data_IF_086010527962
#
_entry.id   IF_086010527962
#
_cell.length_a   1.000
_cell.length_b   1.000
_cell.length_c   1.000
_cell.angle_alpha   90.00
_cell.angle_beta   90.00
_cell.angle_gamma   90.00
#
_symmetry.space_group_name_H-M   'P 1'
#
loop_
_entity.id
_entity.type
_entity.pdbx_description
1 polymer ?
#
# COMPACT_ATOMS: atom_id res chain seq x y z
N UNK A 1 13.24 47.25 -40.75
CA UNK A 1 14.03 47.88 -41.85
C UNK A 1 15.06 47.49 -41.75
N UNK A 2 15.05 46.49 -42.84
CA UNK A 2 17.23 45.86 -43.30
C UNK A 2 17.15 44.45 -42.55
N UNK A 3 16.81 43.62 -43.42
CA UNK A 3 17.36 42.63 -45.09
C UNK A 3 18.81 42.99 -44.68
N UNK A 4 18.96 41.02 -44.48
CA UNK A 4 19.96 40.45 -45.54
C UNK A 4 19.83 39.10 -45.88
N UNK A 5 19.65 39.35 -46.88
CA UNK A 5 19.32 37.81 -47.78
C UNK A 5 20.66 37.72 -48.52
N UNK A 6 20.94 36.41 -48.91
CA UNK A 6 22.46 35.75 -49.50
C UNK A 6 21.85 34.60 -49.79
N UNK A 7 22.57 33.86 -50.77
CA UNK A 7 21.69 33.11 -52.01
C UNK A 7 22.16 31.95 -52.17
N UNK A 8 21.14 30.80 -52.72
CA UNK A 8 21.05 29.69 -53.00
C UNK A 8 22.04 29.58 -54.53
N UNK A 9 22.78 28.40 -54.85
CA UNK A 9 22.75 27.63 -56.44
C UNK A 9 22.45 27.04 -56.71
N UNK A 10 22.31 27.65 -58.15
CA UNK A 10 21.40 26.40 -58.85
C UNK A 10 22.44 26.50 -59.83
N UNK A 11 22.68 24.81 -60.69
CA UNK A 11 23.42 25.03 -61.41
C UNK A 11 22.68 23.73 -62.54
N UNK A 12 21.66 24.61 -63.59
CA UNK A 12 21.15 23.64 -64.72
C UNK A 12 22.27 22.27 -65.27
N UNK A 13 22.07 21.02 -65.25
CA UNK A 13 22.40 20.39 -66.56
C UNK A 13 21.00 19.91 -67.10
N UNK A 14 20.97 20.31 -68.26
CA UNK A 14 20.01 19.37 -69.60
C UNK A 14 20.49 18.40 -70.03
N UNK A 15 19.20 17.75 -71.10
CA UNK A 15 20.07 16.25 -71.33
C UNK A 15 20.87 15.83 -72.57
N UNK A 16 21.14 15.12 -72.99
CA UNK A 16 21.57 14.27 -73.94
C UNK A 16 20.44 12.95 -74.34
N UNK A 17 20.12 13.05 -75.61
CA UNK A 17 19.05 11.72 -76.20
C UNK A 17 20.32 10.99 -76.98
N UNK A 18 19.57 9.41 -77.25
CA UNK A 18 20.13 8.19 -77.48
C UNK A 18 20.68 7.14 -76.54
N UNK A 19 20.10 5.82 -77.02
CA UNK A 19 19.35 5.23 -78.61
C UNK A 19 18.85 3.99 -77.62
N UNK A 20 18.42 3.58 -78.73
CA UNK A 20 17.44 2.18 -78.09
C UNK A 20 18.64 0.66 -78.35
N UNK A 21 18.24 -0.01 -77.45
CA UNK A 21 19.05 -1.05 -77.58
C UNK A 21 18.09 -2.70 -76.93
N UNK A 22 16.96 -3.30 -77.84
CA UNK A 22 16.63 -4.36 -77.62
C UNK A 22 17.83 -5.48 -77.70
N UNK A 23 17.98 -6.31 -76.44
CA UNK A 23 17.92 -7.55 -76.73
C UNK A 23 17.79 -8.15 -75.29
N UNK A 24 17.92 -9.87 -75.36
CA UNK A 24 16.87 -10.78 -74.76
C UNK A 24 18.16 -11.17 -73.69
N UNK A 25 17.10 -12.05 -72.89
CA UNK A 25 17.55 -13.38 -71.53
C UNK A 25 19.22 -13.73 -71.62
N UNK A 26 19.88 -13.52 -70.07
CA UNK A 26 20.47 -14.46 -69.56
C UNK A 26 20.54 -14.10 -68.12
N UNK A 27 19.52 -14.81 -67.19
CA UNK A 27 19.81 -15.91 -66.18
C UNK A 27 21.42 -15.88 -65.59
N UNK A 28 21.45 -16.39 -63.87
CA UNK A 28 22.42 -15.86 -63.28
C UNK A 28 22.67 -15.35 -62.76
N UNK A 29 22.75 -14.86 -61.72
CA UNK A 29 22.63 -15.45 -60.27
C UNK A 29 24.09 -15.14 -59.32
N UNK A 30 23.26 -14.24 -58.15
CA UNK A 30 23.93 -13.99 -56.96
C UNK A 30 22.74 -13.78 -56.15
N UNK A 31 22.62 -15.03 -55.01
CA UNK A 31 23.62 -14.37 -53.74
C UNK A 31 23.11 -13.96 -52.74
N UNK A 32 22.60 -14.54 -51.47
CA UNK A 32 22.67 -13.84 -50.27
C UNK A 32 21.51 -12.70 -49.84
N UNK A 33 20.62 -12.58 -49.12
CA UNK A 33 20.35 -13.56 -48.02
C UNK A 33 18.87 -13.38 -47.46
N UNK A 34 18.38 -14.21 -47.09
CA UNK A 34 17.65 -14.70 -46.26
C UNK A 34 17.68 -14.70 -45.08
N UNK A 35 18.40 -13.34 -44.55
CA UNK A 35 17.95 -13.60 -42.71
C UNK A 35 16.73 -13.54 -42.56
N UNK A 36 16.74 -15.21 -42.53
CA UNK A 36 15.32 -15.29 -41.59
C UNK A 36 15.00 -14.53 -40.23
N UNK A 37 15.01 -13.38 -40.22
CA UNK A 37 14.24 -12.59 -39.35
C UNK A 37 13.75 -13.52 -38.23
N UNK A 38 14.51 -13.93 -36.85
CA UNK A 38 14.29 -14.48 -36.03
C UNK A 38 12.81 -14.48 -35.46
N UNK A 39 12.01 -15.65 -35.08
CA UNK A 39 10.58 -15.05 -34.50
C UNK A 39 10.38 -13.83 -33.35
N UNK A 40 11.70 -13.62 -32.61
CA UNK A 40 11.42 -12.79 -31.78
C UNK A 40 11.61 -10.82 -32.52
N UNK A 41 12.52 -11.14 -33.48
CA UNK A 41 12.61 -9.77 -34.26
C UNK A 41 11.63 -9.46 -35.21
N UNK A 42 10.46 -10.95 -35.90
CA UNK A 42 9.12 -10.45 -36.54
C UNK A 42 8.07 -9.83 -35.64
N UNK A 43 8.48 -10.57 -34.27
CA UNK A 43 7.21 -9.80 -33.96
C UNK A 43 7.67 -8.41 -33.30
N UNK A 44 8.77 -8.15 -32.50
CA UNK A 44 9.45 -6.85 -32.74
C UNK A 44 9.17 -5.85 -33.84
N UNK A 45 9.02 -6.23 -35.28
CA UNK A 45 8.94 -5.32 -36.00
C UNK A 45 7.49 -5.75 -36.91
N UNK A 46 6.68 -6.15 -36.15
CA UNK A 46 4.99 -6.07 -36.94
C UNK A 46 4.70 -4.91 -36.85
N UNK A 47 4.30 -4.84 -38.14
CA UNK A 47 3.19 -3.16 -38.12
C UNK A 47 1.90 -3.45 -38.61
N UNK A 48 1.44 -4.75 -38.84
CA UNK A 48 0.30 -4.62 -39.02
C UNK A 48 -0.56 -5.83 -38.12
N UNK A 49 -1.83 -6.19 -38.02
CA UNK A 49 -2.65 -7.10 -37.81
C UNK A 49 -2.11 -7.66 -36.20
N UNK A 50 -2.77 -9.06 -35.87
CA UNK A 50 -2.88 -9.48 -33.93
C UNK A 50 -1.54 -9.93 -33.24
N UNK A 51 -0.35 -9.82 -34.37
CA UNK A 51 1.30 -9.83 -33.93
C UNK A 51 1.70 -8.51 -33.35
N UNK A 52 0.78 -6.95 -33.89
CA UNK A 52 1.03 -5.63 -33.50
C UNK A 52 0.45 -5.12 -32.18
N UNK A 53 -1.02 -6.08 -31.65
CA UNK A 53 -1.48 -6.08 -30.64
C UNK A 53 -0.68 -6.32 -29.70
N UNK A 54 -0.64 -8.02 -29.95
CA UNK A 54 0.55 -8.65 -29.09
C UNK A 54 1.62 -8.41 -28.48
N UNK A 55 2.22 -6.81 -29.58
CA UNK A 55 3.19 -6.78 -28.92
C UNK A 55 3.02 -5.66 -28.17
N UNK A 56 2.29 -4.60 -28.74
CA UNK A 56 2.18 -3.60 -27.76
C UNK A 56 1.43 -3.89 -26.19
N UNK A 57 0.80 -4.68 -26.38
CA UNK A 57 0.18 -5.36 -25.00
C UNK A 57 1.25 -5.88 -23.98
N UNK A 58 2.35 -6.87 -24.85
CA UNK A 58 3.43 -6.98 -24.33
C UNK A 58 4.45 -6.61 -23.63
N UNK A 59 4.48 -5.04 -24.39
CA UNK A 59 5.47 -3.90 -24.12
C UNK A 59 4.78 -3.07 -22.84
N UNK A 60 3.29 -3.15 -22.93
CA UNK A 60 2.77 -2.43 -21.69
C UNK A 60 2.72 -2.99 -20.50
N UNK A 61 2.47 -4.46 -20.70
CA UNK A 61 2.59 -5.66 -19.19
C UNK A 61 4.06 -5.40 -18.93
N UNK A 62 4.96 -5.46 -20.01
CA UNK A 62 6.34 -5.29 -19.74
C UNK A 62 6.86 -4.58 -18.58
N UNK A 63 6.29 -2.99 -19.77
CA UNK A 63 6.92 -1.73 -18.92
C UNK A 63 6.22 -1.76 -17.13
N UNK A 64 4.73 -2.34 -16.95
CA UNK A 64 4.66 -2.33 -15.93
C UNK A 64 5.47 -2.58 -14.77
N UNK A 65 5.88 -4.09 -15.20
CA UNK A 65 6.75 -5.31 -14.65
C UNK A 65 7.85 -4.87 -14.36
N UNK A 66 8.25 -4.34 -15.33
CA UNK A 66 9.64 -3.47 -15.01
C UNK A 66 9.96 -2.07 -13.97
N UNK A 67 8.69 -1.39 -14.20
CA UNK A 67 8.19 -0.67 -13.07
C UNK A 67 8.22 -1.26 -11.49
N UNK A 68 7.47 -1.83 -11.39
CA UNK A 68 7.08 -2.86 -10.36
C UNK A 68 8.27 -3.09 -9.62
N UNK A 69 9.50 -4.05 -10.29
CA UNK A 69 10.43 -4.88 -10.20
C UNK A 69 11.38 -3.64 -9.49
N UNK A 70 11.28 -2.43 -10.45
CA UNK A 70 12.76 -1.48 -9.94
C UNK A 70 12.22 -0.58 -8.51
N UNK A 71 11.13 -0.40 -8.41
CA UNK A 71 10.28 0.23 -7.24
C UNK A 71 10.45 -1.09 -6.13
N UNK A 72 10.49 -2.16 -6.59
CA UNK A 72 11.14 -3.22 -5.23
C UNK A 72 12.09 -3.72 -5.28
N UNK A 73 13.41 -3.38 -6.17
CA UNK A 73 14.54 -3.09 -6.01
C UNK A 73 15.18 -2.06 -5.02
N UNK A 74 14.13 -0.64 -5.01
CA UNK A 74 15.04 -0.08 -4.32
C UNK A 74 13.86 0.07 -2.94
N UNK A 75 12.34 -0.37 -2.96
CA UNK A 75 12.45 -0.01 -1.58
C UNK A 75 12.55 -1.31 -0.57
N UNK A 76 12.83 -2.37 -1.33
CA UNK A 76 13.07 -3.73 -0.72
C UNK A 76 11.41 -4.61 -0.17
N UNK A 77 10.28 -4.05 -0.37
CA UNK A 77 8.71 -4.11 -0.05
C UNK A 77 7.69 -3.89 -0.73
N UNK A 78 6.89 -5.06 -1.17
CA UNK A 78 5.61 -5.17 -2.11
C UNK A 78 4.54 -5.34 -1.47
N UNK A 79 3.58 -4.14 -1.63
CA UNK A 79 3.70 -3.30 -2.43
C UNK A 79 4.46 -2.03 -1.80
N UNK A 80 5.15 -1.51 -2.37
CA UNK A 80 6.14 -0.25 -2.47
C UNK A 80 5.52 1.06 -1.47
N UNK A 81 4.37 1.42 -1.89
CA UNK A 81 3.41 2.58 -1.48
C UNK A 81 1.91 1.58 -0.50
N UNK A 82 1.59 2.49 0.05
CA UNK A 82 0.22 1.96 1.11
C UNK A 82 -0.12 3.90 0.66
N UNK A 83 -1.95 3.59 1.10
CA UNK A 83 -2.69 4.57 1.28
C UNK A 83 -2.99 5.08 2.50
N UNK A 84 -3.20 6.17 2.58
CA UNK A 84 -3.87 6.79 4.37
C UNK A 84 -5.34 6.69 4.33
N UNK A 85 -5.48 5.78 5.44
CA UNK A 85 -7.35 5.64 5.23
C UNK A 85 -7.68 6.81 7.22
N UNK A 86 -7.13 6.76 7.38
CA UNK A 86 -7.54 7.18 8.48
C UNK A 86 -6.57 8.89 9.09
N UNK A 87 -7.31 9.70 9.88
CA UNK A 87 -6.36 11.20 10.00
C UNK A 87 -5.69 10.88 11.68
N UNK A 88 -5.32 9.87 11.45
CA UNK A 88 -4.28 9.50 13.19
C UNK A 88 -3.18 10.06 13.15
N UNK A 89 -2.86 10.54 12.09
CA UNK A 89 -1.26 10.87 10.94
C UNK A 89 -1.34 12.65 11.06
N UNK A 90 -2.43 13.47 11.27
CA UNK A 90 -2.90 14.34 11.30
C UNK A 90 -1.87 15.39 11.75
N UNK A 91 -1.74 16.67 11.93
CA UNK A 91 -1.38 17.29 10.92
C UNK A 91 -0.39 16.95 9.77
N UNK A 92 0.43 16.31 9.96
CA UNK A 92 1.60 15.67 9.24
C UNK A 92 1.41 14.66 8.20
N UNK A 93 -0.01 13.69 8.29
CA UNK A 93 -0.11 13.00 6.85
C UNK A 93 -1.65 12.77 7.17
N UNK A 94 -2.51 12.67 6.03
CA UNK A 94 -3.67 13.23 5.93
C UNK A 94 -4.54 12.26 4.83
N UNK A 95 -5.82 11.91 5.76
CA UNK A 95 -6.09 10.93 4.37
C UNK A 95 -6.09 11.09 2.96
N UNK A 96 -5.82 10.12 2.58
CA UNK A 96 -6.13 9.52 0.62
C UNK A 96 -4.81 10.55 0.76
N UNK A 97 -3.37 10.43 1.34
CA UNK A 97 -2.05 10.84 1.00
C UNK A 97 -1.36 9.45 0.61
N UNK A 98 -0.84 9.48 -0.43
CA UNK A 98 0.50 7.65 -0.79
C UNK A 98 1.33 7.96 -0.10
N UNK A 99 1.95 7.41 0.46
CA UNK A 99 2.88 6.78 1.39
C UNK A 99 4.19 5.68 1.03
N UNK A 100 5.60 6.38 0.13
CA UNK A 100 6.14 5.41 -0.19
C UNK A 100 7.39 4.56 0.98
N UNK A 101 7.11 3.23 1.30
CA UNK A 101 7.73 2.84 2.37
C UNK A 101 8.98 1.89 1.91
N UNK A 102 9.73 1.70 2.76
CA UNK A 102 11.02 0.81 2.58
C UNK A 102 10.89 -0.26 3.45
N UNK A 103 11.65 -1.77 3.34
CA UNK A 103 12.44 -2.09 4.04
C UNK A 103 13.59 -2.12 5.35
N UNK A 104 13.45 -2.38 6.74
CA UNK A 104 14.27 -1.51 7.93
C UNK A 104 15.50 -2.04 6.77
N UNK A 105 15.75 -2.48 6.29
CA UNK A 105 17.31 -3.04 5.84
C UNK A 105 17.49 -1.71 4.62
N UNK A 106 16.72 -0.76 4.42
CA UNK A 106 17.41 0.27 3.39
C UNK A 106 17.31 1.50 3.73
N UNK A 107 18.02 2.32 3.77
CA UNK A 107 18.79 3.93 3.76
C UNK A 107 18.87 4.22 5.39
N UNK A 108 19.05 2.48 5.97
CA UNK A 108 19.20 2.81 7.51
C UNK A 108 19.83 4.72 7.82
N UNK A 109 19.17 5.26 8.95
CA UNK A 109 20.02 6.16 9.29
C UNK A 109 21.19 5.64 10.54
N UNK A 110 22.19 6.42 10.51
CA UNK A 110 23.44 5.68 11.82
C UNK A 110 22.57 5.77 12.98
N UNK A 111 21.40 6.95 13.42
CA UNK A 111 20.93 7.38 14.49
C UNK A 111 19.65 6.12 14.70
N UNK A 112 19.22 5.12 14.06
CA UNK A 112 18.31 3.94 14.19
C UNK A 112 18.84 3.08 15.37
N UNK A 113 17.90 2.08 16.11
CA UNK A 113 18.24 0.93 16.60
C UNK A 113 18.66 0.40 15.95
N UNK A 114 19.72 -0.81 16.64
CA UNK A 114 20.62 -1.37 15.77
C UNK A 114 19.28 -3.08 15.18
N UNK A 115 19.50 -3.07 13.80
CA UNK A 115 18.86 -4.25 13.16
C UNK A 115 17.13 -3.83 12.88
N UNK A 116 16.69 -2.75 12.82
CA UNK A 116 15.91 -2.28 12.61
C UNK A 116 15.79 -1.12 11.77
N UNK A 117 16.22 0.05 12.07
CA UNK A 117 16.57 1.15 10.90
C UNK A 117 15.34 2.09 11.74
N UNK A 118 14.82 1.72 12.48
CA UNK A 118 13.82 3.33 13.14
C UNK A 118 14.43 3.99 13.97
N UNK A 119 14.32 4.89 13.72
CA UNK A 119 14.59 6.12 14.87
C UNK A 119 13.76 6.80 15.75
N UNK A 120 14.05 6.40 17.12
CA UNK A 120 12.28 6.40 18.06
C UNK A 120 12.56 7.88 17.87
N UNK A 121 11.52 8.34 18.09
CA UNK A 121 11.49 9.95 18.45
C UNK A 121 12.15 10.57 19.74
N UNK A 122 12.64 9.53 21.19
CA UNK A 122 13.53 10.21 21.98
C UNK A 122 14.63 10.24 21.77
N UNK A 123 15.50 9.17 20.29
CA UNK A 123 16.67 9.50 19.95
C UNK A 123 17.05 10.75 18.97
N UNK A 124 15.60 10.71 18.36
CA UNK A 124 15.37 12.22 17.22
C UNK A 124 15.56 12.91 17.64
N UNK A 125 14.92 13.38 18.88
CA UNK A 125 15.06 14.57 19.34
C UNK A 125 17.04 15.16 19.85
N UNK A 126 17.53 14.27 19.93
CA UNK A 126 19.05 14.44 20.09
C UNK A 126 20.12 14.66 19.29
N UNK A 127 19.40 13.77 17.86
CA UNK A 127 20.37 13.85 17.09
C UNK A 127 19.59 14.30 15.69
N UNK A 128 18.41 15.32 16.17
CA UNK A 128 17.96 15.98 15.16
C UNK A 128 17.43 15.20 13.90
N UNK A 129 16.71 13.80 13.60
CA UNK A 129 16.73 13.32 12.56
C UNK A 129 14.93 13.46 12.32
N UNK A 130 14.39 14.43 11.47
CA UNK A 130 13.64 14.90 11.34
C UNK A 130 12.65 14.27 10.27
N UNK A 131 11.20 13.38 10.05
CA UNK A 131 10.55 13.16 9.13
C UNK A 131 9.06 13.80 9.19
N UNK A 132 8.25 14.01 8.56
CA UNK A 132 6.62 13.81 8.35
C UNK A 132 6.47 15.58 9.33
N UNK A 133 7.22 16.32 9.27
CA UNK A 133 6.59 17.32 9.99
C UNK A 133 7.03 17.41 11.81
N UNK A 134 7.66 16.34 12.30
CA UNK A 134 7.87 15.84 13.58
C UNK A 134 9.53 15.10 13.68
N UNK A 135 10.01 14.75 14.87
CA UNK A 135 10.89 13.77 15.15
C UNK A 135 10.63 12.45 14.90
N UNK A 136 10.99 11.26 14.63
CA UNK A 136 11.15 10.20 14.77
C UNK A 136 10.60 9.60 13.16
N UNK A 137 10.68 8.18 13.02
CA UNK A 137 10.34 7.37 12.00
C UNK A 137 9.15 7.30 12.48
N UNK A 138 8.62 7.15 11.15
CA UNK A 138 6.73 7.08 10.93
C UNK A 138 7.29 5.41 10.10
N UNK A 139 6.54 4.40 10.64
CA UNK A 139 6.69 3.21 10.26
C UNK A 139 5.22 2.36 10.44
N UNK A 140 5.22 1.36 9.20
CA UNK A 140 4.02 0.82 8.89
C UNK A 140 4.50 -0.35 9.37
N UNK A 141 3.14 -1.13 10.37
CA UNK A 141 3.28 -1.96 11.26
C UNK A 141 2.31 -2.73 10.89
N UNK A 142 2.22 -4.17 10.90
CA UNK A 142 0.93 -5.46 11.08
C UNK A 142 0.94 -6.36 12.13
N UNK A 143 0.38 -5.98 13.23
CA UNK A 143 0.14 -7.25 14.36
C UNK A 143 -0.57 -7.90 14.02
N UNK A 144 0.13 -9.25 14.16
CA UNK A 144 -0.33 -10.45 13.71
C UNK A 144 -1.16 -11.24 14.47
N UNK A 145 -1.69 -10.74 15.66
CA UNK A 145 -2.84 -10.44 16.54
C UNK A 145 -4.03 -9.59 16.25
N UNK A 146 -4.18 -9.29 15.79
CA UNK A 146 -5.36 -8.09 15.04
C UNK A 146 -5.39 -8.30 13.98
N UNK A 147 -6.61 -9.21 13.08
CA UNK A 147 -6.93 -8.96 12.11
C UNK A 147 -7.26 -8.10 10.78
N UNK A 148 -7.09 -6.88 11.51
CA UNK A 148 -7.11 -5.32 11.00
C UNK A 148 -6.30 -4.96 9.96
N UNK A 149 -6.35 -3.88 8.93
CA UNK A 149 -5.74 -2.78 8.37
C UNK A 149 -4.24 -2.72 8.52
N UNK A 150 -3.23 -2.98 8.14
CA UNK A 150 -1.97 -2.36 8.94
C UNK A 150 -1.77 -0.96 9.05
N UNK A 151 -1.39 -0.68 10.36
CA UNK A 151 -1.91 0.74 10.51
C UNK A 151 -0.04 1.70 10.26
N UNK A 152 -0.10 2.74 10.70
CA UNK A 152 0.92 3.88 10.18
C UNK A 152 0.95 4.78 11.24
N UNK A 153 2.16 4.60 12.31
CA UNK A 153 2.17 5.11 13.31
C UNK A 153 3.50 6.07 13.68
N UNK A 154 3.91 6.95 14.54
CA UNK A 154 4.87 7.37 14.76
C UNK A 154 6.06 6.58 15.93
N UNK A 155 6.98 6.33 15.56
CA UNK A 155 7.76 5.18 16.57
C UNK A 155 8.47 6.71 17.44
N UNK A 156 7.74 6.23 18.82
CA UNK A 156 8.04 7.19 20.15
C UNK A 156 9.22 7.01 20.82
N UNK A 157 9.44 5.59 21.50
CA UNK A 157 10.77 5.09 21.92
C UNK A 157 10.53 3.53 22.26
N UNK A 158 11.23 3.06 22.60
CA UNK A 158 11.59 1.31 22.98
C UNK A 158 11.62 0.93 23.89
N UNK A 159 10.86 0.00 24.36
CA UNK A 159 10.86 -1.28 25.71
C UNK A 159 11.54 -2.26 25.21
N UNK A 160 12.06 -2.68 26.52
CA UNK A 160 12.42 -4.21 26.56
C UNK A 160 11.18 -4.94 27.31
N UNK A 161 11.20 -6.27 27.22
CA UNK A 161 10.52 -7.57 27.90
C UNK A 161 10.53 -6.91 29.24
N UNK A 162 9.38 -7.16 30.20
CA UNK A 162 9.67 -7.13 31.19
C UNK A 162 9.44 -5.44 31.98
N UNK A 163 9.69 -4.66 30.92
CA UNK A 163 10.50 -3.02 31.16
C UNK A 163 8.68 -2.29 31.76
N UNK A 164 9.14 -1.77 33.40
CA UNK A 164 7.70 -1.08 33.45
C UNK A 164 8.30 0.26 33.07
N UNK A 165 7.59 0.28 31.40
CA UNK A 165 8.03 2.25 30.68
C UNK A 165 6.84 2.76 31.26
N UNK A 166 5.89 2.87 32.34
CA UNK A 166 5.01 3.73 32.75
C UNK A 166 5.88 5.28 33.17
N UNK A 167 6.78 5.03 33.73
CA UNK A 167 8.12 6.27 34.20
C UNK A 167 8.83 7.06 32.94
N UNK A 168 8.65 6.22 31.44
CA UNK A 168 9.43 7.22 30.63
C UNK A 168 8.48 7.27 29.57
N UNK A 169 6.80 6.85 29.81
CA UNK A 169 5.54 7.76 29.38
C UNK A 169 5.49 8.77 29.17
N UNK A 170 4.75 9.71 28.22
CA UNK A 170 4.56 10.95 28.48
C UNK A 170 3.34 11.20 29.31
N UNK A 171 3.45 11.37 30.14
CA UNK A 171 1.64 11.90 30.95
C UNK A 171 0.54 12.08 30.53
N UNK A 172 0.55 12.97 29.18
CA UNK A 172 -0.23 13.24 28.51
C UNK A 172 -0.59 11.88 27.51
N UNK A 173 -0.18 11.33 27.18
CA UNK A 173 -0.92 10.12 26.19
C UNK A 173 -0.95 8.74 27.11
N UNK A 174 -0.92 8.44 28.69
CA UNK A 174 -1.44 7.73 29.27
C UNK A 174 -2.47 7.96 29.97
N UNK A 175 -3.40 7.14 30.71
CA UNK A 175 -4.64 7.76 31.37
C UNK A 175 -4.69 6.89 32.56
N UNK A 176 -3.13 6.02 32.61
CA UNK A 176 -3.46 4.90 34.11
C UNK A 176 -2.48 5.94 35.08
N UNK A 177 -2.48 5.32 36.35
CA UNK A 177 -2.13 6.12 37.31
C UNK A 177 -0.46 5.52 37.99
N UNK A 178 -0.61 4.24 37.35
CA UNK A 178 0.52 2.95 37.15
C UNK A 178 0.95 1.71 36.44
N UNK A 179 2.28 1.97 35.90
CA UNK A 179 2.09 0.51 34.71
C UNK A 179 0.71 -0.48 35.32
N UNK A 180 0.83 -1.23 36.57
CA UNK A 180 0.23 -1.90 36.95
C UNK A 180 -1.55 -2.09 35.63
N UNK A 181 -2.00 -0.47 35.68
CA UNK A 181 -3.38 -0.23 35.52
C UNK A 181 -2.77 0.01 33.94
N UNK A 182 -2.00 -0.32 33.74
CA UNK A 182 -1.96 -0.16 32.17
C UNK A 182 -1.65 -1.01 31.01
N UNK A 183 -2.33 -1.05 29.81
CA UNK A 183 -1.83 -2.06 29.26
C UNK A 183 -0.81 -2.45 29.01
N UNK A 184 -0.50 -3.64 28.50
CA UNK A 184 0.61 -3.84 27.82
C UNK A 184 2.13 -3.18 28.63
N UNK A 185 1.59 -3.37 29.97
CA UNK A 185 2.84 -2.67 30.96
C UNK A 185 2.29 -3.63 32.44
N UNK A 186 4.09 -4.34 32.81
CA UNK A 186 5.15 -4.30 32.35
C UNK A 186 4.88 -4.67 30.58
N UNK A 187 5.82 -4.51 29.64
CA UNK A 187 6.04 -5.10 28.50
C UNK A 187 5.40 -6.07 28.20
N UNK A 188 5.15 -6.60 27.59
CA UNK A 188 5.33 -7.86 27.18
C UNK A 188 6.13 -8.53 26.45
N UNK A 189 6.70 -8.35 25.57
CA UNK A 189 8.11 -8.25 24.95
C UNK A 189 8.71 -7.20 24.59
N UNK A 190 9.86 -6.92 24.16
CA UNK A 190 10.50 -5.81 23.21
C UNK A 190 9.77 -5.14 22.03
N UNK A 191 9.80 -4.20 21.92
CA UNK A 191 9.59 -3.18 21.34
C UNK A 191 9.38 -2.20 20.94
N UNK A 192 8.79 -1.24 19.90
CA UNK A 192 8.23 -0.45 19.54
C UNK A 192 7.11 0.60 20.44
N UNK A 193 7.43 1.53 20.95
CA UNK A 193 6.04 1.88 22.06
C UNK A 193 5.66 3.08 20.36
N UNK A 194 4.16 3.00 20.17
CA UNK A 194 4.10 3.54 18.86
C UNK A 194 2.90 5.15 19.10
N UNK A 195 2.64 5.80 17.94
CA UNK A 195 1.64 6.87 18.59
C UNK A 195 1.17 7.46 17.24
N UNK A 196 -0.18 7.51 16.77
CA UNK A 196 -0.95 8.09 15.63
C UNK A 196 -0.59 9.99 16.16
N UNK A 197 -0.25 10.67 15.33
CA UNK A 197 0.22 11.89 15.49
C UNK A 197 -1.04 12.72 16.07
N UNK A 198 -2.36 12.37 15.66
CA UNK A 198 -3.60 13.15 16.26
C UNK A 198 -4.25 12.70 17.54
N UNK A 199 -3.53 11.11 17.63
CA UNK A 199 -3.85 10.08 18.86
C UNK A 199 -3.91 11.11 19.90
N UNK A 200 -4.92 10.20 21.16
CA UNK A 200 -4.91 11.24 22.51
C UNK A 200 -3.80 9.89 23.10
N UNK A 201 -3.67 8.97 22.79
CA UNK A 201 -2.77 7.89 23.55
C UNK A 201 -1.83 7.07 22.83
N UNK A 202 -0.87 6.39 23.42
CA UNK A 202 -0.09 5.72 22.56
C UNK A 202 -0.48 4.23 22.68
N UNK A 203 -0.57 3.63 21.65
CA UNK A 203 -1.06 2.70 20.68
C UNK A 203 -1.64 1.28 21.58
N UNK A 204 0.01 1.45 22.50
CA UNK A 204 -0.34 0.18 23.78
C UNK A 204 -1.27 0.63 24.67
N UNK A 205 -1.42 1.70 25.09
CA UNK A 205 -2.40 2.37 25.93
C UNK A 205 -4.26 2.03 25.31
N UNK A 206 -4.18 2.42 24.01
CA UNK A 206 -5.54 2.39 23.82
C UNK A 206 -5.77 1.01 23.10
N UNK A 207 -5.07 0.08 23.20
CA UNK A 207 -5.13 -1.54 22.36
C UNK A 207 -5.35 -1.44 21.16
N UNK A 208 -4.39 -1.08 20.36
CA UNK A 208 -4.34 -1.16 18.63
C UNK A 208 -3.20 -1.76 18.47
N UNK A 209 -2.36 -2.46 19.54
CA UNK A 209 -1.24 -2.99 19.41
C UNK A 209 -0.29 -3.27 20.79
N UNK A 210 -0.04 -4.46 20.60
CA UNK A 210 1.29 -4.67 21.58
C UNK A 210 2.74 -3.39 21.47
N UNK A 211 3.32 -3.57 22.14
CA UNK A 211 4.81 -2.86 22.03
C UNK A 211 5.08 -3.89 20.48
N UNK A 212 5.25 -2.57 18.98
CA UNK A 212 5.73 -3.09 17.63
C UNK A 212 6.83 -3.66 17.65
N UNK A 213 6.69 -5.30 17.44
CA UNK A 213 8.22 -6.05 17.46
C UNK A 213 8.91 -5.78 16.15
N UNK A 214 9.87 -5.66 15.80
CA UNK A 214 11.17 -5.70 14.45
C UNK A 214 10.13 -6.12 13.34
N UNK A 215 9.70 -7.35 13.91
CA UNK A 215 8.90 -8.52 12.51
C UNK A 215 7.91 -7.84 12.35
N UNK A 216 7.08 -7.36 13.03
CA UNK A 216 6.27 -6.67 12.74
C UNK A 216 5.81 -5.48 11.86
N UNK A 217 7.00 -4.69 11.63
CA UNK A 217 7.07 -3.71 10.63
C UNK A 217 6.94 -3.91 9.23
N UNK A 218 6.08 -3.46 8.24
CA UNK A 218 5.97 -4.15 6.88
C UNK A 218 6.90 -2.81 6.09
N UNK A 219 7.11 -1.64 6.77
CA UNK A 219 8.00 -0.77 5.94
C UNK A 219 7.79 1.01 7.05
N UNK A 220 8.90 1.40 6.84
CA UNK A 220 9.80 2.73 6.88
C UNK A 220 8.93 3.66 6.24
N UNK A 221 8.27 4.71 6.29
CA UNK A 221 7.55 5.78 5.44
C UNK A 221 9.14 6.67 5.14
N UNK A 222 9.11 6.85 4.01
CA UNK A 222 10.13 7.70 3.38
C UNK A 222 9.60 9.42 2.66
N UNK A 223 8.72 8.67 1.93
CA UNK A 223 7.58 9.98 0.45
C UNK A 223 6.72 9.69 1.01
N UNK A 224 5.88 10.89 0.90
CA UNK A 224 4.65 11.38 1.08
C UNK A 224 4.10 12.08 -0.20
N UNK A 225 3.13 11.49 -0.98
CA UNK A 225 2.58 12.37 -1.82
C UNK A 225 1.47 12.69 -1.64
N UNK A 226 0.88 13.94 -1.62
CA UNK A 226 -0.66 14.35 -1.39
C UNK A 226 -1.74 13.80 -2.12
N UNK A 227 -2.58 13.56 -1.74
CA UNK A 227 -3.52 13.28 -2.59
C UNK A 227 -4.05 11.92 -3.24
N UNK A 228 -2.66 11.55 -4.25
CA UNK A 228 -2.68 10.72 -4.96
C UNK A 228 -2.98 9.08 -3.87
N UNK A 229 -3.38 8.58 -3.21
CA UNK A 229 -3.90 7.93 -2.14
C UNK A 229 -5.36 7.78 -2.28
N UNK A 230 -5.66 8.66 -2.85
CA UNK A 230 -7.58 8.49 -3.20
C UNK A 230 -7.59 8.11 -4.88
N UNK A 231 -6.52 7.55 -5.78
CA UNK A 231 -6.77 6.70 -6.75
C UNK A 231 -6.79 5.16 -6.66
N UNK A 232 -5.63 4.82 -5.09
CA UNK A 232 -6.14 3.93 -4.89
C UNK A 232 -7.26 3.78 -3.82
N UNK A 233 -7.73 4.48 -3.14
CA UNK A 233 -9.04 4.21 -2.28
C UNK A 233 -10.35 4.36 -3.07
N UNK A 234 -10.45 5.39 -4.60
CA UNK A 234 -11.64 5.03 -5.25
C UNK A 234 -11.56 3.38 -6.14
N UNK A 235 -10.13 3.25 -6.73
CA UNK A 235 -10.52 2.01 -7.24
C UNK A 235 -10.71 0.93 -6.12
N UNK A 236 -10.23 0.87 -5.28
CA UNK A 236 -10.66 0.14 -4.14
C UNK A 236 -12.31 0.01 -3.99
N UNK A 237 -12.95 1.35 -3.98
CA UNK A 237 -14.29 1.32 -4.09
C UNK A 237 -15.03 0.96 -5.16
N UNK A 238 -14.64 1.15 -6.86
CA UNK A 238 -15.21 0.45 -7.69
C UNK A 238 -15.34 -0.62 -7.41
N UNK A 239 -14.35 -1.28 -7.83
CA UNK A 239 -13.61 -2.75 -7.62
C UNK A 239 -14.48 -3.75 -6.54
N UNK A 240 -15.02 -3.15 -5.37
CA UNK A 240 -15.96 -3.67 -4.68
C UNK A 240 -17.29 -3.41 -5.31
N UNK A 241 -17.91 -2.30 -5.97
CA UNK A 241 -19.30 -2.29 -6.18
C UNK A 241 -19.12 -3.18 -7.42
N UNK A 242 -18.35 -3.38 -8.36
CA UNK A 242 -18.08 -3.85 -9.72
C UNK A 242 -18.19 -5.65 -9.34
N UNK A 243 -18.32 -6.10 -8.47
CA UNK A 243 -18.52 -7.01 -8.26
C UNK A 243 -20.48 -7.57 -8.64
N UNK A 244 -20.59 -8.61 -9.58
CA UNK A 244 -21.73 -8.90 -9.81
C UNK A 244 -22.05 -9.64 -8.99
N UNK A 245 -23.52 -9.50 -7.79
CA UNK A 245 -23.60 -10.29 -7.24
C UNK A 245 -24.12 -11.62 -7.81
N UNK A 246 -23.59 -12.72 -8.57
CA UNK A 246 -24.13 -13.70 -8.43
C UNK A 246 -24.76 -14.12 -7.76
N UNK A 247 -25.72 -14.06 -8.05
CA UNK A 247 -27.41 -14.79 -7.39
C UNK A 247 -28.01 -15.85 -7.74
N UNK A 248 -26.93 -16.89 -6.64
CA UNK A 248 -27.49 -18.27 -6.92
C UNK A 248 -28.56 -18.50 -6.56
N UNK A 249 -29.69 -18.84 -7.38
CA UNK A 249 -30.87 -19.35 -7.64
C UNK A 249 -31.01 -20.35 -7.63
N UNK A 250 -30.55 -21.20 -6.12
CA UNK A 250 -31.02 -22.50 -5.93
C UNK A 250 -32.06 -22.64 -5.21
N UNK A 251 -32.92 -23.04 -6.98
CA UNK A 251 -34.46 -23.70 -6.42
C UNK A 251 -34.08 -24.94 -5.46
N UNK A 252 -34.46 -25.15 -4.52
CA UNK A 252 -34.44 -26.76 -3.87
C UNK A 252 -35.53 -27.39 -4.67
N UNK A 253 -34.80 -28.83 -5.34
CA UNK A 253 -35.17 -29.64 -5.20
C UNK A 253 -35.84 -30.68 -4.24
N UNK A 254 -37.58 -30.52 -4.01
CA UNK A 254 -37.72 -32.03 -2.97
C UNK A 254 -37.26 -33.10 -3.54
N UNK A 255 -36.72 -33.43 -2.11
CA UNK A 255 -36.41 -34.91 -2.09
C UNK A 255 -37.53 -35.21 -0.53
N UNK A 256 -38.56 -36.09 -0.72
CA UNK A 256 -38.90 -36.47 0.66
C UNK A 256 -38.47 -37.40 0.77
N UNK A 257 -37.99 -37.73 2.11
CA UNK A 257 -37.76 -38.56 3.02
C UNK A 257 -38.88 -38.52 4.84
N UNK A 258 -39.08 -38.85 4.77
CA UNK A 258 -40.72 -38.65 5.78
C UNK A 258 -39.28 -39.14 7.05
N UNK A 259 -39.74 -38.40 8.29
CA UNK A 259 -39.68 -39.12 9.77
C UNK A 259 -40.11 -37.31 10.81
N UNK A 260 -41.41 -37.95 11.10
CA UNK A 260 -42.42 -37.43 12.01
C UNK A 260 -42.25 -36.27 12.86
N UNK A 261 -43.25 -35.24 13.40
CA UNK A 261 -43.26 -34.35 14.21
C UNK A 261 -42.98 -34.24 15.44
N UNK A 262 -42.82 -33.16 16.45
CA UNK A 262 -43.78 -32.47 17.09
C UNK A 262 -43.78 -30.94 16.90
N UNK A 263 -45.45 -30.57 17.37
CA UNK A 263 -45.79 -29.29 16.93
C UNK A 263 -44.56 -28.31 17.89
N UNK A 264 -44.83 -26.99 17.94
CA UNK A 264 -44.48 -25.91 19.11
C UNK A 264 -45.49 -25.22 20.17
N UNK A 265 -45.08 -24.36 21.13
CA UNK A 265 -45.81 -24.37 21.77
C UNK A 265 -45.43 -22.28 21.34
N UNK A 266 -46.84 -21.83 21.47
CA UNK A 266 -47.01 -20.84 20.61
C UNK A 266 -46.31 -19.26 21.71
N UNK A 267 -46.00 -17.88 21.48
CA UNK A 267 -45.54 -16.57 21.83
C UNK A 267 -46.31 -15.90 22.84
N UNK A 268 -46.28 -15.58 24.10
CA UNK A 268 -46.83 -14.81 25.15
C UNK A 268 -46.08 -13.90 24.81
N UNK A 269 -46.82 -12.23 24.74
CA UNK A 269 -46.06 -11.10 25.27
C UNK A 269 -45.35 -10.84 26.81
N UNK A 270 -44.56 -9.94 26.84
CA UNK A 270 -43.85 -9.74 28.69
C UNK A 270 -44.87 -8.75 28.68
N UNK A 271 -45.49 -8.70 30.04
CA UNK A 271 -46.22 -8.01 30.79
C UNK A 271 -44.85 -6.86 31.42
N UNK A 272 -45.31 -5.50 31.81
CA UNK A 272 -44.54 -4.84 32.82
C UNK A 272 -44.41 -5.03 34.07
N UNK A 273 -43.52 -4.91 34.75
CA UNK A 273 -43.21 -5.37 36.45
C UNK A 273 -43.24 -3.57 36.87
N UNK A 274 -43.81 -4.05 38.44
CA UNK A 274 -44.12 -2.64 39.07
C UNK A 274 -42.79 -2.24 39.97
N UNK A 275 -42.92 -0.88 39.68
CA UNK A 275 -41.66 -0.52 40.95
C UNK A 275 -41.82 -0.89 42.67
N UNK A 276 -40.76 -1.16 43.26
CA UNK A 276 -40.95 -1.08 45.05
C UNK A 276 -41.35 -0.11 45.67
N UNK A 277 -42.28 0.17 46.38
CA UNK A 277 -42.60 1.29 47.48
C UNK A 277 -42.09 1.15 48.80
N UNK A 278 -41.42 2.16 48.98
CA UNK A 278 -41.02 2.59 50.02
C UNK A 278 -42.16 2.60 51.50
N UNK A 279 -41.57 1.89 52.77
CA UNK A 279 -42.14 1.73 54.10
C UNK A 279 -41.26 2.00 55.37
N UNK A 280 -40.88 2.56 55.73
CA UNK A 280 -40.28 2.73 57.09
C UNK A 280 -40.69 2.21 58.66
N UNK A 281 -39.59 2.26 59.60
CA UNK A 281 -39.89 1.89 60.81
C UNK A 281 -40.74 1.04 62.01
N UNK A 282 -39.89 0.12 62.82
CA UNK A 282 -40.59 0.20 64.28
C UNK A 282 -39.42 -1.01 64.69
N UNK A 283 -38.54 -0.50 65.62
CA UNK A 283 -39.26 -0.46 66.99
C UNK A 283 -39.33 -1.28 67.94
N UNK A 284 -38.27 -1.50 69.16
CA UNK A 284 -38.26 -1.86 70.43
C UNK A 284 -36.73 -2.00 70.40
#
# INVERSE_FOLDING_TARGET
MSADDGPRPSDDYRPSDGERGRRSRSDGGDGERTESMGPLRRIATANDGPLLILRETALSVGAVVVIGLLLFAISGVWPPMVAVESGSMEPHMHKGDLVFITDTGRFVPDTAREGTGVVTQDVARETGYWKFGAYGSVIVYDDPGDAGPPVIHRARFWVDEGENWYDRANPEYVSASSCAEMRNCPAPHAGFVTKGDANAQYDQVNGISDPVKPEWIVGIARVRIPYLGWVRLGVSGVVLDATPEVATDVTPSVVEAAATRPSPPGKSTPTPTPMPRAVGLAGS
#
